data_IF_520640116525
#
_entry.id   IF_520640116525
#
_cell.length_a   1.000
_cell.length_b   1.000
_cell.length_c   1.000
_cell.angle_alpha   90.00
_cell.angle_beta   90.00
_cell.angle_gamma   90.00
#
_symmetry.space_group_name_H-M   'P 1'
#
loop_
_entity.id
_entity.type
_entity.pdbx_description
1 polymer ?
#
# COMPACT_ATOMS: atom_id res chain seq x y z
N UNK A 1 18.52 24.95 -13.14
CA UNK A 1 17.54 24.00 -13.65
C UNK A 1 17.31 22.58 -12.35
N UNK A 2 17.97 22.96 -11.21
CA UNK A 2 17.75 22.41 -9.80
C UNK A 2 16.12 22.44 -9.29
N UNK A 3 15.22 23.44 -9.55
CA UNK A 3 14.04 23.95 -8.65
C UNK A 3 13.10 22.67 -9.13
N UNK A 4 13.00 23.09 -11.01
CA UNK A 4 11.91 21.96 -11.72
C UNK A 4 12.14 20.15 -11.03
N UNK A 5 13.02 20.27 -10.87
CA UNK A 5 13.87 18.27 -11.13
C UNK A 5 13.01 17.96 -9.75
N UNK A 6 12.91 19.15 -8.43
CA UNK A 6 13.08 18.13 -7.17
C UNK A 6 11.43 18.87 -7.03
N UNK A 7 10.45 19.76 -7.44
CA UNK A 7 9.46 20.30 -7.72
C UNK A 7 8.53 18.90 -8.66
N UNK A 8 9.07 18.09 -9.49
CA UNK A 8 8.93 17.08 -10.45
C UNK A 8 8.60 15.70 -9.25
N UNK A 9 10.11 15.28 -8.24
CA UNK A 9 10.10 14.36 -7.68
C UNK A 9 9.09 14.53 -6.37
N UNK A 10 8.74 15.59 -5.66
CA UNK A 10 7.66 16.01 -5.17
C UNK A 10 6.31 15.38 -5.15
N UNK A 11 6.62 15.99 -6.86
CA UNK A 11 4.80 15.97 -7.33
C UNK A 11 4.57 14.00 -8.03
N UNK A 12 5.62 13.44 -8.02
CA UNK A 12 5.66 11.62 -8.16
C UNK A 12 5.44 11.21 -7.09
N UNK A 13 6.25 11.54 -5.90
CA UNK A 13 5.82 11.29 -4.43
C UNK A 13 4.47 11.19 -4.23
N UNK A 14 4.32 12.29 -4.02
CA UNK A 14 2.56 12.06 -3.86
C UNK A 14 1.47 12.11 -5.01
N UNK A 15 1.85 11.58 -6.13
CA UNK A 15 0.96 11.16 -6.80
C UNK A 15 0.94 9.74 -6.71
N UNK A 16 2.00 9.11 -6.27
CA UNK A 16 2.24 7.63 -6.11
C UNK A 16 1.19 7.45 -4.67
N UNK A 17 1.65 8.27 -3.41
CA UNK A 17 1.24 7.80 -1.91
C UNK A 17 -0.87 7.91 -2.53
N UNK A 18 -0.80 9.21 -3.04
CA UNK A 18 -2.34 9.07 -3.36
C UNK A 18 -3.01 7.92 -4.41
N UNK A 19 -2.92 7.68 -5.03
CA UNK A 19 -2.71 5.93 -5.94
C UNK A 19 -2.59 4.98 -4.87
N UNK A 20 -1.81 4.70 -3.86
CA UNK A 20 -1.69 4.40 -2.87
C UNK A 20 -2.93 4.04 -1.82
N UNK A 21 -3.35 5.42 -1.60
CA UNK A 21 -4.19 5.51 -0.78
C UNK A 21 -6.07 5.21 -1.64
N UNK A 22 -5.98 5.58 -2.36
CA UNK A 22 -6.98 5.11 -3.61
C UNK A 22 -7.48 3.80 -4.24
N UNK A 23 -6.16 3.05 -3.96
CA UNK A 23 -6.08 1.61 -4.44
C UNK A 23 -6.89 1.02 -2.65
N UNK A 24 -6.24 1.39 -1.82
CA UNK A 24 -6.57 0.70 -0.59
C UNK A 24 -7.70 1.02 -0.37
N UNK A 25 -8.33 2.29 -0.50
CA UNK A 25 -9.99 2.86 -0.50
C UNK A 25 -10.62 2.26 -1.15
N UNK A 26 -10.34 1.55 -2.93
CA UNK A 26 -11.24 1.05 -3.80
C UNK A 26 -11.44 -0.67 -2.85
N UNK A 27 -9.98 -1.03 -2.82
CA UNK A 27 -9.74 -2.37 -1.57
C UNK A 27 -10.91 -2.12 -0.70
N UNK A 28 -11.22 -1.37 0.21
CA UNK A 28 -11.88 -1.41 1.18
C UNK A 28 -13.23 -1.24 1.36
N UNK A 29 -13.78 -0.43 -0.39
CA UNK A 29 -14.98 -0.69 -0.33
C UNK A 29 -15.87 -1.69 -0.82
N UNK A 30 -14.89 -2.71 -1.83
CA UNK A 30 -15.58 -3.85 -2.58
C UNK A 30 -15.57 -5.16 -1.75
N UNK A 31 -14.27 -5.09 -0.91
CA UNK A 31 -14.23 -6.38 -0.18
C UNK A 31 -14.62 -6.50 1.36
N UNK A 32 -15.13 -5.49 1.66
CA UNK A 32 -15.63 -5.33 3.10
C UNK A 32 -17.13 -5.05 2.65
N UNK A 33 -17.83 -6.28 2.57
CA UNK A 33 -18.93 -6.41 3.46
C UNK A 33 -19.16 -6.74 4.99
N UNK A 34 -17.84 -6.43 5.61
CA UNK A 34 -17.69 -6.94 6.83
C UNK A 34 -16.07 -7.04 7.14
N UNK A 35 -15.51 -6.85 6.88
CA UNK A 35 -13.63 -6.99 7.90
C UNK A 35 -12.47 -7.66 6.88
N UNK A 36 -12.58 -7.95 5.79
CA UNK A 36 -11.29 -9.30 5.24
C UNK A 36 -11.14 -8.71 3.39
N UNK A 37 -9.89 -8.31 3.73
CA UNK A 37 -8.94 -8.45 1.84
C UNK A 37 -9.23 -10.18 1.95
N UNK A 38 -9.05 -9.94 0.37
CA UNK A 38 -8.36 -11.47 -0.40
C UNK A 38 -6.68 -11.60 -0.77
N UNK A 39 -6.50 -12.16 0.20
CA UNK A 39 -5.12 -12.40 0.83
C UNK A 39 -4.43 -12.12 2.34
N UNK A 40 -5.28 -11.90 2.55
CA UNK A 40 -5.39 -11.95 4.06
C UNK A 40 -5.81 -12.90 4.66
N UNK A 41 -4.51 -13.69 5.29
CA UNK A 41 -4.85 -15.27 5.91
C UNK A 41 -5.64 -14.51 7.27
N UNK A 42 -7.28 -15.12 7.10
CA UNK A 42 -7.94 -14.87 8.11
C UNK A 42 -8.74 -16.08 8.81
N UNK A 43 -8.11 -16.79 10.06
CA UNK A 43 -8.16 -18.47 10.47
C UNK A 43 -9.30 -18.66 11.56
N UNK A 44 -10.50 -18.62 11.74
CA UNK A 44 -11.05 -18.24 12.44
C UNK A 44 -11.61 -19.93 13.01
N UNK A 45 -11.46 -20.06 14.29
CA UNK A 45 -11.80 -21.41 15.56
C UNK A 45 -11.95 -21.44 16.67
N UNK A 46 -13.75 -21.55 16.65
CA UNK A 46 -14.04 -20.90 18.00
C UNK A 46 -13.88 -19.84 18.57
N UNK A 47 -13.53 -19.56 19.67
CA UNK A 47 -13.35 -18.38 20.20
C UNK A 47 -11.87 -17.51 19.57
N UNK A 48 -11.87 -18.25 18.97
CA UNK A 48 -10.14 -17.81 17.95
C UNK A 48 -9.73 -17.29 16.83
N UNK A 49 -9.61 -15.99 16.92
CA UNK A 49 -9.39 -15.13 15.50
C UNK A 49 -8.08 -14.89 15.39
N UNK A 50 -7.24 -15.32 14.23
CA UNK A 50 -6.38 -15.00 13.88
C UNK A 50 -6.36 -13.89 12.48
N UNK A 51 -6.04 -12.95 12.16
CA UNK A 51 -5.52 -11.80 11.06
C UNK A 51 -4.28 -11.86 10.87
N UNK A 52 -4.16 -12.14 9.71
CA UNK A 52 -2.58 -12.21 8.87
C UNK A 52 -2.62 -11.12 7.60
N UNK A 53 -2.10 -9.91 7.66
CA UNK A 53 -2.63 -9.35 6.55
C UNK A 53 -1.22 -9.34 5.55
N UNK A 54 -1.29 -10.43 4.90
CA UNK A 54 -0.19 -10.59 4.18
C UNK A 54 -0.02 -9.97 2.62
N UNK A 55 -1.44 -9.69 2.22
CA UNK A 55 -1.71 -9.40 0.49
C UNK A 55 -1.00 -7.60 1.20
N UNK A 56 -1.61 -6.72 2.36
CA UNK A 56 -1.16 -5.90 2.69
C UNK A 56 -0.14 -5.46 2.70
N UNK A 57 1.16 -6.36 3.28
CA UNK A 57 2.39 -6.35 3.45
C UNK A 57 3.04 -6.78 2.62
N UNK A 58 3.07 -7.03 1.56
CA UNK A 58 3.49 -7.05 0.32
C UNK A 58 3.21 -6.15 -0.72
N UNK A 59 2.09 -5.41 -0.44
CA UNK A 59 1.65 -4.22 -1.54
C UNK A 59 2.53 -3.04 -0.65
N UNK A 60 2.57 -3.30 0.43
CA UNK A 60 3.82 -2.36 1.41
C UNK A 60 4.99 -1.96 0.98
N UNK A 61 5.39 -3.52 1.26
CA UNK A 61 6.77 -3.09 1.06
C UNK A 61 7.18 -3.53 -0.35
N UNK A 62 6.53 -3.56 -1.71
CA UNK A 62 6.94 -3.29 -3.01
C UNK A 62 6.82 -1.61 -2.85
N UNK A 63 6.09 -0.80 -2.56
CA UNK A 63 5.77 0.52 -2.67
C UNK A 63 7.38 0.92 -2.09
N UNK A 64 7.34 0.35 -1.04
CA UNK A 64 8.19 0.90 0.07
C UNK A 64 9.93 0.67 -0.67
N UNK A 65 10.08 -0.52 -1.54
CA UNK A 65 11.12 -0.65 -1.89
C UNK A 65 11.53 -0.16 -3.66
N UNK A 66 10.65 0.17 -3.94
CA UNK A 66 10.32 1.53 -5.15
C UNK A 66 10.88 3.00 -4.93
N UNK A 67 10.36 2.83 -3.75
CA UNK A 67 10.19 4.24 -3.31
C UNK A 67 11.79 4.59 -2.82
N UNK A 68 12.59 3.80 -1.80
CA UNK A 68 13.62 3.43 -1.93
C UNK A 68 14.87 3.61 -2.78
N UNK A 69 14.34 2.50 -3.75
CA UNK A 69 15.35 2.32 -5.02
C UNK A 69 15.45 3.30 -5.69
N UNK A 70 14.04 4.46 -5.91
CA UNK A 70 14.36 5.71 -6.60
C UNK A 70 15.22 6.51 -6.14
N UNK A 71 14.89 6.71 -4.58
CA UNK A 71 15.62 7.82 -3.73
C UNK A 71 17.06 7.63 -3.91
N UNK A 72 17.14 6.30 -3.00
CA UNK A 72 19.05 6.05 -3.00
C UNK A 72 19.52 5.37 -4.32
N UNK A 73 18.77 4.71 -5.03
CA UNK A 73 19.77 4.10 -6.55
C UNK A 73 19.75 5.47 -7.44
N UNK A 74 20.14 6.53 -6.95
CA UNK A 74 20.82 7.84 -8.68
C UNK A 74 22.08 7.23 -8.61
#
# INVERSE_FOLDING_TARGET
MGDLNHLAKILIFLGLGALGIGVLLLFAGKIFPLGRLPGDFYYIKGNFSFYFPLATMLILSLVLTIMVNLIFRR
#
